data_IF_643634211071
#
_entry.id   IF_643634211071
#
_cell.length_a   1.000
_cell.length_b   1.000
_cell.length_c   1.000
_cell.angle_alpha   90.00
_cell.angle_beta   90.00
_cell.angle_gamma   90.00
#
_symmetry.space_group_name_H-M   'P 1'
#
loop_
_entity.id
_entity.type
_entity.pdbx_description
1 polymer ?
#
# COMPACT_ATOMS: atom_id res chain seq x y z
N UNK A 1 -0.61 -36.95 -37.16
CA UNK A 1 -1.10 -38.46 -36.68
C UNK A 1 -1.75 -38.11 -35.58
N UNK A 2 -2.81 -39.59 -34.50
CA UNK A 2 -3.40 -38.57 -33.41
C UNK A 2 -3.22 -39.38 -32.22
N UNK A 3 -3.31 -39.35 -31.32
CA UNK A 3 -2.94 -39.62 -29.69
C UNK A 3 -4.65 -39.52 -29.07
N UNK A 4 -5.39 -41.13 -28.70
CA UNK A 4 -6.11 -41.14 -28.04
C UNK A 4 -5.95 -41.22 -26.76
N UNK A 5 -5.82 -40.84 -25.55
CA UNK A 5 -6.17 -41.05 -24.56
C UNK A 5 -7.16 -41.48 -23.29
N UNK A 6 -7.39 -43.02 -23.66
CA UNK A 6 -8.81 -43.40 -22.90
C UNK A 6 -8.95 -43.01 -21.30
N UNK A 7 -10.06 -43.17 -21.01
CA UNK A 7 -10.12 -42.79 -19.73
C UNK A 7 -9.58 -43.56 -18.77
N UNK A 8 -8.46 -43.35 -17.80
CA UNK A 8 -7.68 -43.98 -16.85
C UNK A 8 -6.77 -44.34 -17.14
N UNK A 9 -6.02 -43.73 -18.57
CA UNK A 9 -5.17 -44.00 -19.49
C UNK A 9 -4.21 -43.40 -18.78
N UNK A 10 -2.97 -43.08 -19.14
CA UNK A 10 -1.55 -42.00 -19.13
C UNK A 10 -0.37 -42.35 -20.14
N UNK A 11 -0.80 -40.85 -20.62
CA UNK A 11 0.49 -40.23 -21.58
C UNK A 11 1.34 -40.25 -21.06
N UNK A 12 2.49 -40.62 -20.98
CA UNK A 12 3.49 -40.07 -20.05
C UNK A 12 4.71 -40.15 -21.47
N UNK A 13 5.25 -38.74 -21.19
CA UNK A 13 6.33 -38.31 -22.26
C UNK A 13 7.54 -38.13 -21.46
N UNK A 14 8.68 -38.84 -21.66
CA UNK A 14 9.75 -38.83 -20.59
C UNK A 14 11.15 -38.18 -20.98
N UNK A 15 10.78 -37.77 -22.33
CA UNK A 15 11.95 -37.61 -23.06
C UNK A 15 11.41 -36.00 -24.41
N UNK A 16 12.49 -35.47 -24.70
CA UNK A 16 11.52 -34.20 -25.50
C UNK A 16 11.00 -35.12 -27.03
N UNK A 17 9.88 -34.18 -26.86
CA UNK A 17 8.78 -34.50 -27.85
C UNK A 17 7.99 -33.40 -28.36
N UNK A 18 7.83 -33.32 -29.99
CA UNK A 18 7.40 -32.33 -30.81
C UNK A 18 6.40 -33.23 -31.27
N UNK A 19 4.66 -32.48 -30.99
CA UNK A 19 3.63 -32.93 -31.66
C UNK A 19 3.84 -31.82 -32.49
N UNK A 20 4.19 -32.36 -33.91
CA UNK A 20 4.49 -31.13 -34.79
C UNK A 20 2.61 -31.12 -34.97
N UNK A 21 2.36 -29.92 -36.49
CA UNK A 21 1.32 -29.62 -37.45
C UNK A 21 0.84 -31.17 -37.47
N UNK A 22 -0.55 -30.95 -38.06
CA UNK A 22 -1.85 -32.47 -37.94
C UNK A 22 -1.26 -33.06 -36.97
N UNK A 23 -1.25 -33.28 -36.12
CA UNK A 23 -0.82 -33.93 -34.98
C UNK A 23 -2.23 -33.96 -33.73
N UNK A 24 -2.76 -34.51 -33.46
CA UNK A 24 -4.73 -34.64 -32.80
C UNK A 24 -4.70 -35.26 -31.93
N UNK A 25 -4.33 -34.59 -30.20
CA UNK A 25 -4.42 -35.28 -29.35
C UNK A 25 -5.80 -34.48 -28.54
N UNK A 26 -6.49 -36.12 -28.10
CA UNK A 26 -7.58 -36.48 -27.89
C UNK A 26 -7.86 -37.20 -26.62
N UNK A 27 -9.31 -37.39 -25.82
CA UNK A 27 -9.45 -38.09 -24.84
C UNK A 27 -9.45 -37.42 -23.73
N UNK A 28 -9.76 -38.16 -22.96
CA UNK A 28 -9.89 -38.02 -21.16
C UNK A 28 -8.73 -38.53 -20.12
N UNK A 29 -7.66 -39.69 -20.51
CA UNK A 29 -6.98 -40.45 -19.40
C UNK A 29 -5.80 -38.78 -19.08
N UNK A 30 -5.04 -39.30 -18.72
CA UNK A 30 -4.03 -38.21 -18.15
C UNK A 30 -2.54 -37.80 -19.39
N UNK A 31 -2.60 -36.69 -19.81
CA UNK A 31 -1.40 -36.22 -20.10
C UNK A 31 0.13 -35.79 -19.36
N UNK A 32 1.04 -36.58 -19.14
CA UNK A 32 2.34 -35.98 -18.36
C UNK A 32 3.78 -35.97 -18.87
N UNK A 33 3.64 -34.50 -18.85
CA UNK A 33 5.24 -34.04 -19.37
C UNK A 33 6.19 -34.80 -17.90
N UNK A 34 7.12 -35.43 -17.79
CA UNK A 34 7.36 -36.15 -16.99
C UNK A 34 8.96 -35.45 -16.78
N UNK A 35 9.39 -35.54 -15.64
CA UNK A 35 10.90 -34.82 -15.28
C UNK A 35 11.77 -34.16 -16.73
N UNK A 36 12.24 -33.14 -16.25
CA UNK A 36 12.95 -33.31 -17.52
C UNK A 36 12.61 -33.06 -18.55
N UNK A 37 11.69 -33.31 -19.41
CA UNK A 37 11.37 -33.34 -20.67
C UNK A 37 10.89 -32.08 -20.79
N UNK A 38 11.20 -31.88 -22.68
CA UNK A 38 10.63 -30.93 -23.27
C UNK A 38 9.59 -31.01 -24.70
N UNK A 39 8.19 -31.01 -24.15
CA UNK A 39 7.15 -31.09 -24.81
C UNK A 39 6.99 -30.06 -25.46
N UNK A 40 6.79 -30.03 -26.66
CA UNK A 40 6.08 -28.63 -27.60
C UNK A 40 4.92 -29.15 -28.43
N UNK A 41 3.83 -28.53 -28.45
CA UNK A 41 2.41 -29.11 -28.69
C UNK A 41 2.33 -27.83 -30.08
N UNK A 42 2.43 -27.86 -31.36
CA UNK A 42 2.23 -26.83 -32.24
C UNK A 42 0.73 -26.55 -32.32
N UNK A 43 0.30 -27.77 -32.94
CA UNK A 43 -1.11 -27.54 -32.88
C UNK A 43 -1.95 -26.88 -31.48
N UNK A 44 -3.06 -26.80 -31.59
CA UNK A 44 -4.39 -26.14 -30.58
C UNK A 44 -4.42 -27.72 -29.87
N UNK A 45 -4.45 -27.83 -28.90
CA UNK A 45 -4.25 -28.80 -27.26
C UNK A 45 -5.52 -28.45 -27.03
N UNK A 46 -6.96 -28.93 -27.34
CA UNK A 46 -8.10 -28.78 -26.67
C UNK A 46 -8.28 -30.06 -25.53
N UNK A 47 -8.07 -30.17 -24.75
CA UNK A 47 -7.92 -31.28 -23.95
C UNK A 47 -8.66 -31.45 -22.45
N UNK A 48 -9.41 -32.68 -22.45
CA UNK A 48 -10.65 -33.04 -21.06
C UNK A 48 -10.08 -33.39 -20.40
N UNK A 49 -9.09 -34.95 -20.28
CA UNK A 49 -8.32 -34.70 -19.24
C UNK A 49 -7.20 -34.30 -18.39
N UNK A 50 -6.93 -34.76 -17.64
CA UNK A 50 -5.83 -34.30 -16.43
C UNK A 50 -4.56 -33.93 -17.30
N UNK A 51 -4.11 -32.80 -17.21
CA UNK A 51 -2.67 -32.53 -17.61
C UNK A 51 -1.77 -32.40 -16.13
N UNK A 52 -0.75 -33.27 -16.18
CA UNK A 52 0.54 -32.67 -15.16
C UNK A 52 1.84 -32.03 -16.06
N UNK A 53 2.51 -31.22 -15.61
CA UNK A 53 3.94 -31.09 -15.90
C UNK A 53 5.18 -30.80 -14.47
N UNK A 54 5.91 -32.34 -13.99
CA UNK A 54 6.56 -32.24 -13.28
C UNK A 54 7.40 -31.53 -13.33
N UNK A 55 8.36 -31.95 -12.37
CA UNK A 55 9.83 -31.19 -11.87
C UNK A 55 10.72 -30.90 -12.94
N UNK A 56 11.14 -29.99 -13.09
CA UNK A 56 12.22 -29.50 -14.71
C UNK A 56 11.55 -29.52 -16.01
N UNK A 57 10.14 -30.29 -16.05
CA UNK A 57 9.46 -30.69 -17.17
C UNK A 57 8.99 -29.16 -18.16
N UNK A 58 8.92 -29.25 -19.37
CA UNK A 58 8.62 -27.94 -19.86
C UNK A 58 7.33 -28.36 -20.92
N UNK A 59 6.21 -27.65 -20.49
CA UNK A 59 5.24 -27.83 -22.08
C UNK A 59 4.72 -26.67 -22.61
N UNK A 60 5.62 -26.77 -23.86
CA UNK A 60 5.35 -25.44 -24.96
C UNK A 60 4.49 -25.28 -26.01
N UNK A 61 3.00 -24.52 -25.49
CA UNK A 61 1.94 -24.55 -25.80
C UNK A 61 1.95 -23.28 -27.32
N UNK A 62 2.06 -23.87 -28.52
CA UNK A 62 2.16 -23.22 -29.35
C UNK A 62 1.05 -22.32 -30.40
N UNK A 63 0.05 -23.32 -30.42
CA UNK A 63 -1.29 -22.58 -30.27
C UNK A 63 -2.25 -22.12 -29.30
N UNK A 64 -3.45 -21.46 -29.73
CA UNK A 64 -4.54 -20.97 -28.97
C UNK A 64 -5.36 -22.84 -28.22
N UNK A 65 -5.00 -22.98 -27.21
CA UNK A 65 -5.74 -24.05 -26.65
C UNK A 65 -6.58 -23.78 -25.04
N UNK A 66 -7.49 -24.81 -24.78
CA UNK A 66 -8.44 -24.89 -24.16
C UNK A 66 -8.12 -26.26 -22.93
N UNK A 67 -8.44 -26.64 -21.53
CA UNK A 67 -7.93 -27.47 -20.51
C UNK A 67 -8.95 -27.62 -20.04
N UNK A 68 -10.24 -28.31 -19.96
CA UNK A 68 -11.50 -28.98 -19.04
C UNK A 68 -11.36 -29.44 -17.82
N UNK A 69 -9.98 -30.03 -17.53
CA UNK A 69 -10.09 -30.59 -16.84
C UNK A 69 -9.05 -30.02 -15.69
N UNK A 70 -8.56 -30.68 -14.51
CA UNK A 70 -7.35 -30.07 -13.23
C UNK A 70 -5.96 -30.55 -14.19
N UNK A 71 -4.96 -29.13 -13.65
CA UNK A 71 -3.61 -29.46 -14.48
C UNK A 71 -2.79 -29.31 -13.12
N UNK A 72 -2.03 -29.63 -13.28
CA UNK A 72 -0.76 -30.00 -11.74
C UNK A 72 0.54 -29.50 -12.41
N UNK A 73 0.86 -28.91 -12.19
CA UNK A 73 2.16 -27.93 -12.53
C UNK A 73 3.13 -27.37 -11.30
N UNK A 74 4.17 -28.33 -11.53
CA UNK A 74 5.70 -28.25 -10.99
C UNK A 74 6.86 -27.70 -11.57
N UNK A 75 6.43 -28.32 -13.30
CA UNK A 75 7.67 -27.70 -14.26
C UNK A 75 7.06 -26.31 -15.31
N UNK A 76 7.70 -26.39 -15.55
CA UNK A 76 7.51 -24.64 -16.59
C UNK A 76 5.58 -25.04 -17.50
N UNK A 77 5.66 -23.77 -17.87
CA UNK A 77 4.29 -23.87 -19.18
C UNK A 77 4.70 -22.67 -19.86
N UNK A 78 4.67 -22.97 -21.24
CA UNK A 78 5.34 -21.66 -22.22
C UNK A 78 5.04 -21.68 -23.24
N UNK A 79 5.23 -21.35 -24.05
CA UNK A 79 4.58 -21.04 -25.43
C UNK A 79 3.76 -19.62 -26.20
N UNK A 80 3.88 -19.79 -27.59
CA UNK A 80 3.30 -18.50 -28.12
C UNK A 80 1.17 -17.98 -27.93
N UNK A 81 1.09 -19.62 -27.89
CA UNK A 81 -0.16 -19.81 -27.94
C UNK A 81 -1.17 -19.05 -26.47
N UNK A 82 -1.99 -18.35 -26.92
CA UNK A 82 -3.02 -18.43 -25.23
C UNK A 82 -3.55 -19.54 -24.65
N UNK A 83 -3.62 -19.44 -23.65
CA UNK A 83 -4.25 -20.88 -22.95
C UNK A 83 -5.32 -20.53 -22.03
N UNK A 84 -6.39 -20.82 -21.78
CA UNK A 84 -7.54 -21.28 -20.84
C UNK A 84 -7.23 -22.48 -20.82
N UNK A 85 -7.08 -22.45 -18.79
CA UNK A 85 -7.79 -23.18 -17.58
C UNK A 85 -9.21 -22.78 -17.10
N UNK A 86 -10.01 -24.14 -17.56
CA UNK A 86 -11.54 -23.69 -17.09
C UNK A 86 -11.75 -24.58 -15.90
N UNK A 87 -11.28 -25.55 -15.38
CA UNK A 87 -11.34 -26.08 -14.16
C UNK A 87 -10.33 -25.77 -12.97
N UNK A 88 -9.32 -26.14 -12.77
CA UNK A 88 -8.72 -26.29 -11.79
C UNK A 88 -7.02 -25.94 -12.40
N UNK A 89 -6.15 -25.00 -11.50
CA UNK A 89 -4.48 -25.39 -11.65
C UNK A 89 -4.24 -25.15 -10.28
N UNK A 90 -3.57 -26.50 -10.25
CA UNK A 90 -2.52 -26.36 -8.49
C UNK A 90 -0.97 -25.94 -9.41
N UNK A 91 -0.77 -25.03 -8.73
CA UNK A 91 0.53 -24.15 -9.06
C UNK A 91 1.30 -24.90 -8.26
N UNK A 92 2.54 -25.39 -8.01
CA UNK A 92 3.04 -25.59 -6.90
C UNK A 92 4.64 -25.79 -7.32
N UNK A 93 5.02 -25.46 -8.24
CA UNK A 93 6.34 -25.16 -8.72
C UNK A 93 6.52 -24.74 -10.01
N UNK A 94 7.80 -24.26 -10.59
CA UNK A 94 8.24 -24.03 -11.90
C UNK A 94 7.48 -22.47 -12.81
N UNK A 95 7.52 -22.21 -13.50
CA UNK A 95 7.57 -20.94 -14.16
C UNK A 95 6.21 -20.86 -15.68
N UNK A 96 5.58 -19.95 -15.22
CA UNK A 96 4.44 -19.58 -16.48
C UNK A 96 5.50 -18.41 -17.16
N UNK A 97 5.55 -18.80 -18.42
CA UNK A 97 6.48 -18.11 -19.53
C UNK A 97 6.02 -18.04 -20.72
N UNK A 98 6.84 -16.82 -21.98
CA UNK A 98 6.22 -16.63 -22.96
C UNK A 98 5.10 -15.60 -23.19
N UNK A 99 5.48 -16.01 -24.88
CA UNK A 99 4.40 -14.80 -24.95
C UNK A 99 2.35 -14.81 -25.44
N UNK A 100 2.39 -16.08 -25.07
CA UNK A 100 0.68 -16.35 -24.84
C UNK A 100 0.18 -16.15 -23.57
N UNK A 101 -0.90 -15.82 -23.06
CA UNK A 101 -1.75 -15.15 -22.32
C UNK A 101 -2.51 -16.88 -21.76
N UNK A 102 -2.05 -16.65 -20.57
CA UNK A 102 -2.49 -18.12 -19.34
C UNK A 102 -3.98 -17.30 -18.59
N UNK A 103 -4.73 -18.17 -19.31
CA UNK A 103 -6.33 -17.56 -17.72
C UNK A 103 -6.76 -18.78 -17.33
N UNK A 104 -6.94 -18.75 -15.93
CA UNK A 104 -7.23 -19.46 -15.29
C UNK A 104 -8.88 -18.76 -14.64
N UNK A 105 -10.11 -19.55 -15.86
CA UNK A 105 -11.14 -19.14 -15.35
C UNK A 105 -11.57 -19.98 -13.99
N UNK A 106 -11.14 -21.35 -14.22
CA UNK A 106 -11.69 -22.45 -13.09
C UNK A 106 -10.82 -21.69 -11.81
N UNK A 107 -10.50 -22.47 -10.77
CA UNK A 107 -9.40 -22.19 -9.50
C UNK A 107 -8.09 -22.36 -9.99
N UNK A 108 -7.38 -20.97 -9.27
CA UNK A 108 -5.83 -20.88 -8.89
C UNK A 108 -5.82 -21.78 -7.87
N UNK A 109 -4.88 -22.71 -7.53
CA UNK A 109 -4.62 -22.80 -6.16
C UNK A 109 -2.73 -22.80 -5.98
N UNK A 110 -2.31 -21.87 -5.12
CA UNK A 110 -0.90 -21.33 -5.03
C UNK A 110 -0.48 -21.95 -3.87
N UNK A 111 0.92 -22.84 -4.09
CA UNK A 111 0.72 -23.52 -2.79
C UNK A 111 3.05 -24.13 -3.10
N UNK A 112 3.37 -23.70 -2.78
CA UNK A 112 5.35 -24.53 -3.01
C UNK A 112 5.26 -26.17 -2.26
N UNK A 113 5.47 -26.68 -2.51
CA UNK A 113 6.47 -28.31 -2.32
C UNK A 113 7.25 -27.74 -1.07
N UNK A 114 7.18 -28.97 -0.12
CA UNK A 114 8.21 -28.94 1.35
C UNK A 114 9.99 -28.76 0.61
N UNK A 115 10.03 -29.07 -0.74
CA UNK A 115 11.43 -28.33 -0.99
C UNK A 115 12.08 -27.45 -1.68
N UNK A 116 11.34 -26.59 -1.55
CA UNK A 116 11.56 -24.79 -1.54
C UNK A 116 11.34 -24.87 -2.98
N UNK A 117 10.52 -25.27 -4.41
CA UNK A 117 10.32 -24.53 -5.42
C UNK A 117 9.33 -23.38 -5.40
N UNK A 118 10.05 -22.50 -5.95
CA UNK A 118 9.24 -21.07 -6.52
C UNK A 118 8.58 -20.79 -7.29
N UNK A 119 7.54 -20.22 -7.42
CA UNK A 119 6.46 -19.58 -8.33
C UNK A 119 7.23 -18.51 -9.11
N UNK A 120 7.24 -19.12 -10.70
CA UNK A 120 7.94 -17.80 -11.77
C UNK A 120 6.27 -17.93 -12.53
N UNK A 121 6.59 -16.17 -12.57
CA UNK A 121 6.09 -15.60 -13.61
C UNK A 121 7.08 -14.82 -14.65
N UNK A 122 7.16 -15.02 -16.01
CA UNK A 122 8.21 -14.37 -16.60
C UNK A 122 8.13 -14.26 -18.02
N UNK A 123 7.76 -12.65 -17.94
CA UNK A 123 7.36 -12.17 -19.14
C UNK A 123 6.01 -12.29 -20.12
N UNK A 124 4.86 -12.86 -18.92
CA UNK A 124 3.85 -13.18 -19.79
C UNK A 124 2.51 -12.79 -18.59
N UNK A 125 1.24 -12.83 -19.14
CA UNK A 125 0.37 -12.21 -18.64
C UNK A 125 -0.48 -13.77 -18.22
N UNK A 126 -0.80 -13.62 -16.64
CA UNK A 126 -1.72 -14.88 -15.97
C UNK A 126 -2.38 -13.95 -15.46
N UNK A 127 -3.73 -13.91 -15.69
CA UNK A 127 -5.21 -13.54 -16.08
C UNK A 127 -6.18 -14.77 -15.01
N UNK A 128 -6.90 -14.58 -13.98
CA UNK A 128 -7.29 -15.33 -12.94
C UNK A 128 -8.80 -14.54 -12.93
N UNK A 129 -9.79 -15.83 -13.32
CA UNK A 129 -11.36 -14.87 -13.07
C UNK A 129 -12.27 -15.72 -12.20
N UNK A 130 -11.64 -16.61 -11.52
CA UNK A 130 -12.38 -17.74 -10.65
C UNK A 130 -11.46 -17.07 -9.34
N UNK A 131 -11.85 -18.61 -8.51
CA UNK A 131 -11.28 -17.95 -7.19
C UNK A 131 -9.50 -18.61 -7.12
N UNK A 132 -8.71 -18.12 -6.48
CA UNK A 132 -7.04 -17.93 -6.34
C UNK A 132 -7.45 -18.28 -4.86
N UNK A 133 -6.28 -19.24 -4.32
CA UNK A 133 -5.92 -19.62 -2.94
C UNK A 133 -4.50 -19.73 -2.91
N UNK A 134 -3.65 -18.79 -2.19
CA UNK A 134 -2.57 -19.06 -1.58
C UNK A 134 -2.04 -19.48 -0.30
N UNK A 135 -2.13 -21.12 -0.26
CA UNK A 135 -2.31 -21.37 1.16
C UNK A 135 -0.51 -21.77 1.51
N UNK A 136 0.00 -22.00 0.63
CA UNK A 136 1.85 -21.86 1.41
C UNK A 136 2.25 -20.75 1.33
N UNK A 137 3.24 -20.72 2.32
CA UNK A 137 4.36 -19.67 2.34
C UNK A 137 5.06 -19.72 1.03
N UNK A 138 4.23 -19.02 0.16
CA UNK A 138 4.85 -18.73 -1.43
C UNK A 138 5.98 -17.48 -1.36
N UNK A 139 6.91 -17.87 -2.46
CA UNK A 139 7.71 -16.86 -2.65
C UNK A 139 7.82 -17.10 -4.39
N UNK A 140 6.83 -15.86 -4.95
CA UNK A 140 6.67 -15.63 -6.47
C UNK A 140 7.71 -14.73 -7.29
N UNK A 141 8.14 -15.34 -7.72
CA UNK A 141 9.20 -14.46 -8.96
C UNK A 141 8.99 -14.19 -9.77
N UNK A 142 9.21 -13.32 -9.69
CA UNK A 142 8.49 -12.58 -11.59
C UNK A 142 9.87 -11.71 -12.29
N UNK A 143 9.76 -11.87 -13.55
CA UNK A 143 10.93 -11.44 -14.61
C UNK A 143 10.36 -10.63 -15.83
N UNK A 144 10.90 -9.82 -16.71
CA UNK A 144 10.75 -9.52 -17.78
C UNK A 144 9.51 -9.09 -18.15
N UNK A 145 8.53 -7.93 -17.03
CA UNK A 145 7.51 -7.29 -17.04
C UNK A 145 6.39 -8.11 -17.67
N UNK A 146 6.61 -9.12 -16.30
CA UNK A 146 5.64 -10.24 -15.94
C UNK A 146 4.16 -9.34 -15.63
N UNK A 147 3.29 -9.90 -15.89
CA UNK A 147 1.64 -9.35 -15.67
C UNK A 147 0.95 -10.46 -14.64
N UNK A 148 -0.25 -9.95 -13.80
CA UNK A 148 -0.96 -10.93 -13.31
C UNK A 148 -2.39 -9.89 -12.95
N UNK A 149 -2.83 -10.05 -13.87
CA UNK A 149 -4.26 -9.87 -13.92
C UNK A 149 -5.52 -10.63 -13.12
N UNK A 150 -5.92 -9.98 -11.71
CA UNK A 150 -7.38 -10.33 -11.06
C UNK A 150 -8.43 -9.56 -11.89
N UNK A 151 -9.27 -10.32 -12.58
CA UNK A 151 -10.50 -9.74 -12.64
C UNK A 151 -11.67 -9.23 -12.12
N UNK A 152 -12.34 -8.94 -12.45
CA UNK A 152 -13.57 -8.03 -11.62
C UNK A 152 -14.81 -9.00 -11.10
N UNK A 153 -14.74 -10.25 -11.78
CA UNK A 153 -14.92 -11.63 -10.87
C UNK A 153 -14.58 -12.33 -10.22
N UNK A 154 -13.09 -12.08 -10.24
CA UNK A 154 -11.88 -12.76 -9.86
C UNK A 154 -11.91 -12.70 -7.87
N UNK A 155 -11.32 -13.86 -7.24
CA UNK A 155 -10.81 -13.30 -6.26
C UNK A 155 -9.62 -14.28 -5.63
N UNK A 156 -8.71 -13.14 -5.23
CA UNK A 156 -7.33 -13.66 -4.63
C UNK A 156 -7.58 -13.80 -2.98
N UNK A 157 -7.17 -15.01 -2.46
CA UNK A 157 -6.78 -15.14 -0.53
C UNK A 157 -5.88 -15.73 -0.73
N UNK A 158 -4.81 -14.83 0.29
CA UNK A 158 -3.76 -14.58 0.68
C UNK A 158 -3.98 -15.35 2.36
N UNK A 159 -3.97 -16.84 1.97
CA UNK A 159 -4.15 -17.68 3.35
C UNK A 159 -3.01 -17.80 4.59
N UNK A 160 -1.82 -17.21 4.13
CA UNK A 160 -0.41 -17.53 4.46
C UNK A 160 0.28 -16.23 4.26
N UNK A 161 1.33 -16.08 4.52
CA UNK A 161 2.19 -14.88 4.04
C UNK A 161 3.40 -15.36 3.03
N UNK A 162 3.63 -14.11 2.23
CA UNK A 162 4.05 -14.61 1.02
C UNK A 162 4.50 -12.94 0.39
N UNK A 163 5.66 -13.67 -0.45
CA UNK A 163 6.44 -12.96 -1.13
C UNK A 163 6.02 -12.57 -2.43
N UNK A 164 6.13 -11.38 -3.22
CA UNK A 164 5.76 -11.27 -4.88
C UNK A 164 7.02 -10.33 -5.30
N UNK A 165 8.35 -10.81 -5.41
CA UNK A 165 9.57 -10.48 -5.40
C UNK A 165 9.49 -10.55 -6.67
N UNK A 166 10.44 -9.19 -7.80
CA UNK A 166 10.68 -8.61 -9.12
C UNK A 166 12.06 -8.89 -8.82
N UNK A 167 12.40 -9.83 -9.46
CA UNK A 167 13.82 -10.30 -10.04
C UNK A 167 14.60 -9.74 -11.03
N UNK A 168 14.40 -9.50 -12.18
CA UNK A 168 14.91 -8.94 -13.35
C UNK A 168 14.31 -8.21 -14.37
N UNK A 169 15.06 -8.29 -15.16
CA UNK A 169 14.57 -7.09 -16.16
C UNK A 169 12.83 -6.34 -16.14
N UNK A 170 12.35 -5.74 -16.70
CA UNK A 170 11.24 -4.73 -16.89
C UNK A 170 10.43 -4.93 -16.08
N UNK A 171 9.65 -4.27 -15.30
CA UNK A 171 8.77 -3.83 -13.91
C UNK A 171 7.41 -5.06 -14.62
N UNK A 172 7.53 -5.48 -13.19
CA UNK A 172 5.96 -6.52 -13.31
C UNK A 172 5.42 -5.93 -12.55
N UNK A 173 3.77 -6.46 -13.24
CA UNK A 173 2.69 -5.37 -12.33
C UNK A 173 1.65 -6.75 -12.10
N UNK A 174 1.05 -6.50 -10.81
CA UNK A 174 -0.39 -6.94 -10.44
C UNK A 174 -1.45 -5.79 -10.27
N UNK A 175 -2.29 -6.40 -11.11
CA UNK A 175 -3.37 -6.16 -11.61
C UNK A 175 -4.95 -6.07 -10.75
N UNK A 176 -5.31 -5.69 -9.70
CA UNK A 176 -6.32 -5.91 -8.76
C UNK A 176 -7.40 -5.19 -9.68
N UNK A 177 -8.47 -5.74 -10.38
CA UNK A 177 -10.07 -5.08 -10.48
C UNK A 177 -11.41 -5.84 -9.99
N UNK A 178 -10.35 -6.98 -9.13
CA UNK A 178 -11.88 -8.09 -8.08
C UNK A 178 -11.89 -7.76 -6.59
N UNK A 179 -11.32 -8.90 -5.71
CA UNK A 179 -11.52 -9.30 -4.65
C UNK A 179 -9.79 -9.65 -4.48
N UNK A 180 -8.91 -8.94 -3.35
CA UNK A 180 -7.60 -9.34 -3.29
C UNK A 180 -8.37 -9.50 -1.61
N UNK A 181 -7.66 -10.42 -1.02
CA UNK A 181 -7.69 -10.39 0.80
C UNK A 181 -6.86 -11.06 1.15
N UNK A 182 -6.63 -10.58 1.62
CA UNK A 182 -5.03 -11.09 2.93
C UNK A 182 -5.82 -11.51 4.41
N UNK A 183 -6.12 -12.57 3.88
CA UNK A 183 -7.33 -13.32 5.20
C UNK A 183 -6.46 -13.82 6.41
N UNK A 184 -5.10 -14.74 6.13
CA UNK A 184 -4.39 -15.46 7.29
C UNK A 184 -2.65 -15.06 6.87
N UNK A 185 -1.73 -15.55 8.50
CA UNK A 185 -0.32 -15.18 8.33
C UNK A 185 -0.24 -14.03 9.22
N UNK A 186 0.21 -14.01 9.95
CA UNK A 186 0.84 -13.25 11.05
C UNK A 186 1.78 -11.84 11.06
N UNK A 187 3.06 -12.15 10.05
CA UNK A 187 4.12 -11.22 9.46
C UNK A 187 3.48 -10.64 8.42
N UNK A 188 3.80 -10.88 7.03
CA UNK A 188 3.78 -10.17 5.67
C UNK A 188 3.48 -10.68 4.74
N UNK A 189 2.51 -9.90 3.55
CA UNK A 189 2.79 -10.44 2.29
C UNK A 189 3.51 -9.21 1.88
N UNK A 190 4.33 -9.11 0.80
CA UNK A 190 5.70 -8.46 0.60
C UNK A 190 5.14 -8.06 -1.11
N UNK A 191 5.24 -6.70 -1.87
CA UNK A 191 4.87 -7.38 -3.26
C UNK A 191 6.39 -6.04 -3.54
N UNK A 192 7.43 -6.99 -3.10
CA UNK A 192 8.61 -6.18 -3.10
C UNK A 192 9.00 -5.93 -4.61
N UNK A 193 9.18 -4.98 -5.21
CA UNK A 193 8.92 -4.21 -6.57
C UNK A 193 8.37 -4.51 -7.50
N UNK A 194 7.15 -5.53 -6.74
CA UNK A 194 5.80 -5.71 -8.11
C UNK A 194 5.03 -4.54 -7.90
N UNK A 195 4.48 -3.66 -8.85
CA UNK A 195 4.05 -2.60 -8.80
C UNK A 195 2.13 -3.39 -8.55
N UNK A 196 1.48 -2.65 -7.61
CA UNK A 196 0.41 -3.06 -6.86
C UNK A 196 -0.40 -1.89 -7.62
N UNK A 197 -1.22 -2.18 -9.01
CA UNK A 197 -2.44 -1.45 -9.42
C UNK A 197 -3.82 -1.99 -9.13
N UNK A 198 -4.67 -1.27 -8.05
CA UNK A 198 -6.27 -1.31 -7.41
C UNK A 198 -7.12 -0.54 -8.39
N UNK A 199 -8.25 -1.50 -8.84
CA UNK A 199 -9.09 -0.79 -9.45
C UNK A 199 -10.35 -1.50 -8.81
N UNK A 200 -10.33 -2.88 -7.82
CA UNK A 200 -11.55 -3.50 -7.29
C UNK A 200 -11.37 -3.22 -5.13
N UNK A 201 -11.20 -4.14 -4.97
CA UNK A 201 -11.46 -4.21 -3.12
C UNK A 201 -10.08 -4.85 -2.79
N UNK A 202 -9.95 -4.53 -1.94
CA UNK A 202 -8.31 -5.11 -1.06
C UNK A 202 -8.92 -5.17 0.60
N UNK A 203 -8.76 -6.61 1.43
CA UNK A 203 -9.00 -6.40 2.86
C UNK A 203 -7.67 -7.38 3.16
N UNK A 204 -6.96 -6.14 4.07
CA UNK A 204 -6.39 -6.68 5.28
C UNK A 204 -6.54 -7.14 6.42
N UNK A 205 -7.41 -8.33 6.91
CA UNK A 205 -7.77 -9.25 7.96
C UNK A 205 -6.97 -9.23 8.61
N UNK A 206 -5.46 -9.90 8.42
CA UNK A 206 -4.54 -10.16 9.05
C UNK A 206 -3.06 -10.25 8.62
N UNK A 207 -2.23 -9.65 9.80
CA UNK A 207 -0.45 -9.52 9.57
C UNK A 207 -0.51 -8.04 8.39
N UNK A 208 0.42 -8.17 7.80
CA UNK A 208 0.75 -6.94 6.78
C UNK A 208 0.74 -7.12 5.49
N UNK A 209 0.24 -6.15 4.96
CA UNK A 209 -0.06 -6.51 3.31
C UNK A 209 0.96 -5.21 2.94
N UNK A 210 2.16 -4.94 2.56
CA UNK A 210 3.31 -4.32 2.10
C UNK A 210 3.31 -4.25 0.39
N UNK A 211 3.00 -3.17 0.23
CA UNK A 211 3.01 -2.84 -1.12
C UNK A 211 4.31 -1.96 -1.10
N UNK A 212 5.41 -2.98 -1.63
CA UNK A 212 6.78 -2.10 -2.19
C UNK A 212 7.63 -1.94 -3.47
N UNK A 213 6.78 -2.21 -4.47
CA UNK A 213 6.99 -2.02 -5.71
C UNK A 213 5.83 -0.72 -6.17
N UNK A 214 4.98 -0.05 -5.34
CA UNK A 214 4.09 1.24 -5.44
C UNK A 214 2.96 0.63 -6.34
N UNK A 215 2.67 1.62 -7.07
CA UNK A 215 1.49 1.73 -7.81
C UNK A 215 0.47 2.42 -7.58
N UNK A 216 -1.15 2.69 -7.57
CA UNK A 216 -1.68 3.03 -8.08
C UNK A 216 -3.35 2.22 -7.57
N UNK A 217 -4.05 3.77 -6.81
CA UNK A 217 -5.45 3.35 -6.43
C UNK A 217 -6.53 3.72 -6.76
N UNK A 218 -7.73 3.23 -7.44
CA UNK A 218 -8.53 3.82 -7.91
C UNK A 218 -10.17 2.82 -6.96
N UNK A 219 -9.65 2.06 -6.09
CA UNK A 219 -10.78 1.20 -5.85
C UNK A 219 -10.31 1.59 -4.06
N UNK A 220 -10.80 0.03 -3.02
CA UNK A 220 -11.32 0.20 -2.11
C UNK A 220 -10.11 -0.26 -1.57
N UNK A 221 -9.56 0.30 -0.05
CA UNK A 221 -9.04 -0.55 1.24
C UNK A 221 -9.43 -0.72 2.34
N UNK A 222 -9.99 -2.43 2.74
CA UNK A 222 -10.88 -2.23 4.11
C UNK A 222 -9.59 -3.02 4.84
N UNK A 223 -9.23 -2.79 6.16
CA UNK A 223 -8.02 -3.20 6.78
C UNK A 223 -8.78 -2.96 8.00
N UNK A 224 -9.28 -4.75 8.62
CA UNK A 224 -9.57 -4.82 9.70
C UNK A 224 -8.88 -5.27 10.78
N UNK A 225 -9.06 -4.76 12.37
CA UNK A 225 -8.22 -4.61 13.62
C UNK A 225 -6.81 -5.67 13.63
N UNK A 226 -7.05 -6.32 12.75
CA UNK A 226 -5.49 -7.38 12.84
C UNK A 226 -4.83 -7.11 11.87
N UNK A 227 -5.22 -6.40 10.70
CA UNK A 227 -4.26 -5.94 9.77
C UNK A 227 -3.63 -4.71 9.75
N UNK A 228 -2.47 -5.18 8.96
CA UNK A 228 -1.60 -3.43 8.35
C UNK A 228 -1.55 -3.32 7.44
N UNK A 229 -1.86 -2.34 6.56
CA UNK A 229 -1.48 -1.95 4.87
C UNK A 229 -0.05 -1.09 4.98
N UNK A 230 0.70 -1.67 4.14
CA UNK A 230 1.95 -0.69 4.58
C UNK A 230 2.44 -0.07 3.18
N UNK A 231 2.66 1.05 2.76
CA UNK A 231 3.20 1.53 1.67
C UNK A 231 4.58 2.00 1.99
N UNK A 232 5.82 1.56 1.18
CA UNK A 232 7.52 1.92 1.34
C UNK A 232 7.88 2.05 -0.34
N UNK A 233 7.09 2.72 -1.03
CA UNK A 233 7.29 3.44 -2.49
C UNK A 233 6.29 4.09 -2.84
N UNK A 234 6.52 4.58 -4.04
CA UNK A 234 5.76 5.93 -4.70
C UNK A 234 4.31 5.17 -4.98
N UNK A 235 3.06 5.63 -3.88
CA UNK A 235 1.64 5.50 -4.52
C UNK A 235 0.58 6.11 -4.94
N UNK A 236 -0.10 6.33 -5.66
CA UNK A 236 -0.84 7.30 -5.80
C UNK A 236 -2.42 6.73 -5.90
N UNK A 237 -3.27 7.57 -5.11
CA UNK A 237 -4.20 7.80 -4.81
C UNK A 237 -5.31 8.77 -5.76
N UNK A 238 -6.00 7.91 -6.44
CA UNK A 238 -6.94 8.46 -7.67
C UNK A 238 -8.21 8.56 -7.32
N UNK A 239 -9.16 8.99 -8.75
CA UNK A 239 -10.98 8.90 -8.24
C UNK A 239 -11.46 7.64 -8.12
N UNK A 240 -12.24 7.54 -6.80
CA UNK A 240 -12.78 6.30 -6.43
C UNK A 240 -12.09 5.81 -5.24
N UNK A 241 -10.76 6.25 -4.71
CA UNK A 241 -9.79 5.66 -3.60
C UNK A 241 -10.53 5.95 -2.15
N UNK A 242 -10.75 4.31 -1.77
CA UNK A 242 -11.50 4.29 -0.30
C UNK A 242 -10.27 3.52 0.62
N UNK A 243 -9.91 4.61 2.10
CA UNK A 243 -9.26 3.34 3.27
C UNK A 243 -9.73 3.79 4.38
N UNK A 244 -10.46 2.17 4.67
CA UNK A 244 -11.06 2.38 5.89
C UNK A 244 -11.21 0.77 6.51
N UNK A 245 -11.07 0.81 8.16
CA UNK A 245 -11.19 -0.23 8.52
C UNK A 245 -10.51 0.47 10.14
N UNK A 246 -10.59 -0.70 11.02
CA UNK A 246 -9.66 -0.43 12.52
C UNK A 246 -8.46 -0.52 12.28
N UNK A 247 -7.62 -1.57 11.83
CA UNK A 247 -6.53 -1.26 11.64
C UNK A 247 -5.71 -0.46 10.82
N UNK A 248 -4.58 -0.59 10.82
CA UNK A 248 -3.61 0.42 10.36
C UNK A 248 -2.93 0.71 9.03
N UNK A 249 -2.79 1.97 8.54
CA UNK A 249 -2.96 2.28 7.29
C UNK A 249 -1.42 3.00 7.69
N UNK A 250 0.04 2.17 7.22
CA UNK A 250 0.92 2.82 7.41
C UNK A 250 2.00 3.64 6.35
N UNK A 251 2.11 4.40 6.49
CA UNK A 251 3.18 5.74 5.40
C UNK A 251 4.32 5.44 6.09
N UNK A 252 5.72 4.68 5.62
CA UNK A 252 7.18 4.81 6.15
C UNK A 252 8.11 5.14 4.84
N UNK A 253 8.07 4.79 4.00
CA UNK A 253 8.89 5.56 2.50
C UNK A 253 8.07 6.21 1.25
N UNK A 254 8.48 6.71 0.39
CA UNK A 254 8.06 7.00 -0.68
C UNK A 254 7.55 8.08 -0.38
N UNK A 255 6.47 8.32 -1.59
CA UNK A 255 5.63 9.23 -1.94
C UNK A 255 4.20 8.66 -2.20
N UNK A 256 3.39 9.22 -0.98
CA UNK A 256 1.84 8.77 -1.02
C UNK A 256 0.85 9.77 -1.61
N UNK A 257 0.51 9.93 -2.59
CA UNK A 257 -0.11 11.59 -3.67
C UNK A 257 -1.47 11.09 -3.42
N UNK A 258 -2.44 11.97 -3.12
CA UNK A 258 -3.76 11.58 -2.92
C UNK A 258 -3.95 13.09 -4.19
N UNK A 259 -4.40 12.36 -5.45
CA UNK A 259 -4.79 13.26 -6.69
C UNK A 259 -6.04 13.74 -6.40
N UNK A 260 -6.84 13.34 -5.50
CA UNK A 260 -7.99 13.52 -5.74
C UNK A 260 -8.70 13.80 -4.18
N UNK A 261 -10.14 14.82 -4.28
CA UNK A 261 -10.34 14.65 -2.90
C UNK A 261 -10.64 13.29 -2.22
N UNK A 262 -10.66 13.13 -1.02
CA UNK A 262 -10.52 12.05 -0.06
C UNK A 262 -10.80 11.95 1.28
N UNK A 263 -11.69 11.10 1.80
CA UNK A 263 -11.61 10.78 3.24
C UNK A 263 -10.83 9.19 3.63
N UNK A 264 -10.56 9.34 4.93
CA UNK A 264 -9.47 7.89 5.49
C UNK A 264 -9.87 7.78 6.83
N UNK A 265 -10.66 6.80 6.52
CA UNK A 265 -11.39 6.33 8.27
C UNK A 265 -10.33 5.31 9.35
N UNK A 266 -9.60 4.61 8.58
CA UNK A 266 -8.41 3.51 8.88
C UNK A 266 -7.31 4.62 10.09
N UNK A 267 -6.72 4.43 11.13
CA UNK A 267 -5.51 5.15 11.71
C UNK A 267 -5.03 4.97 10.25
N UNK A 268 -4.00 6.06 10.16
CA UNK A 268 -2.98 6.50 9.51
C UNK A 268 -1.39 6.87 10.44
N UNK A 269 -0.82 6.17 9.89
CA UNK A 269 0.96 6.02 10.74
C UNK A 269 1.54 7.04 9.60
N UNK A 270 1.94 7.91 10.04
CA UNK A 270 2.74 8.61 9.12
C UNK A 270 4.49 8.81 9.63
N UNK A 271 4.92 7.95 9.73
CA UNK A 271 6.43 7.55 10.22
C UNK A 271 7.97 8.05 9.24
N UNK A 272 7.73 8.10 8.06
CA UNK A 272 8.51 8.16 7.38
C UNK A 272 7.68 8.72 5.67
N UNK A 273 8.25 8.58 4.74
CA UNK A 273 8.00 9.45 3.53
C UNK A 273 7.28 10.61 3.28
N UNK A 274 6.81 11.22 2.29
CA UNK A 274 6.24 11.83 1.83
C UNK A 274 4.52 11.85 1.51
N UNK A 275 3.44 12.36 2.05
CA UNK A 275 2.03 12.11 2.08
C UNK A 275 1.84 13.62 1.49
N UNK A 276 1.86 13.34 0.14
CA UNK A 276 1.28 14.69 -0.97
C UNK A 276 0.20 14.85 -1.31
N UNK A 277 -0.30 15.63 -1.95
CA UNK A 277 -1.22 16.00 -3.39
C UNK A 277 -2.09 16.88 -3.79
N UNK A 278 -2.80 17.27 -4.55
CA UNK A 278 -3.37 18.10 -5.26
C UNK A 278 -4.85 18.13 -4.30
N UNK A 279 -5.48 16.64 -4.28
CA UNK A 279 -6.65 16.24 -3.29
C UNK A 279 -6.58 16.85 -2.23
N UNK A 280 -7.70 17.36 -1.77
CA UNK A 280 -8.03 17.59 -0.27
C UNK A 280 -8.21 16.09 0.36
N UNK A 281 -7.76 15.86 1.84
CA UNK A 281 -7.54 14.58 2.07
C UNK A 281 -7.99 15.03 3.92
N UNK A 282 -9.03 13.89 4.46
CA UNK A 282 -9.58 14.07 5.65
C UNK A 282 -9.23 12.60 6.15
N UNK A 283 -8.59 12.96 7.60
CA UNK A 283 -8.00 11.58 8.20
C UNK A 283 -9.52 11.76 9.29
N UNK A 284 -10.05 10.78 9.20
CA UNK A 284 -11.38 10.86 10.40
C UNK A 284 -11.60 10.55 11.52
N UNK A 285 -10.16 9.27 11.62
CA UNK A 285 -9.75 8.20 13.04
C UNK A 285 -8.79 9.23 13.71
N UNK A 286 -7.37 8.80 13.43
CA UNK A 286 -6.59 9.29 13.89
C UNK A 286 -5.05 9.43 13.01
N UNK A 287 -4.39 10.51 13.24
CA UNK A 287 -3.24 10.74 12.47
C UNK A 287 -1.77 10.29 13.67
N UNK A 288 -1.41 9.21 13.21
CA UNK A 288 -0.34 9.26 14.14
C UNK A 288 1.15 9.46 13.08
N UNK A 289 1.80 11.04 13.68
CA UNK A 289 2.91 11.30 13.11
C UNK A 289 3.55 11.26 13.95
N UNK A 290 5.12 10.51 13.45
CA UNK A 290 6.45 10.57 14.02
C UNK A 290 7.64 10.42 13.24
N UNK A 291 7.47 10.38 11.61
CA UNK A 291 8.49 10.99 10.93
C UNK A 291 7.44 11.02 9.44
N UNK A 292 8.47 11.95 8.38
CA UNK A 292 8.31 12.18 7.25
C UNK A 292 7.11 13.33 6.80
N UNK A 293 6.78 13.98 6.08
CA UNK A 293 6.67 14.93 5.24
C UNK A 293 4.83 14.66 5.02
N UNK A 294 4.15 15.68 5.45
CA UNK A 294 3.14 16.91 4.65
C UNK A 294 3.16 17.69 3.83
N UNK A 295 2.84 17.40 2.88
CA UNK A 295 3.38 18.41 1.61
C UNK A 295 1.95 18.76 0.58
N UNK A 296 2.13 19.51 -0.47
CA UNK A 296 1.19 19.39 -1.65
C UNK A 296 -0.07 20.68 -1.36
N UNK A 297 -0.33 20.69 -2.16
CA UNK A 297 -1.68 21.95 -2.37
C UNK A 297 -3.54 21.44 -1.79
N UNK A 298 -3.03 20.22 -1.53
CA UNK A 298 -4.41 19.54 -1.06
C UNK A 298 -4.46 20.03 0.29
N UNK A 299 -5.59 20.66 0.91
CA UNK A 299 -5.62 20.85 2.27
C UNK A 299 -5.74 19.25 2.88
N UNK A 300 -4.74 19.24 4.23
CA UNK A 300 -4.95 17.98 4.98
C UNK A 300 -5.90 18.15 6.27
N UNK A 301 -6.93 17.80 6.50
CA UNK A 301 -7.88 17.68 7.61
C UNK A 301 -8.00 16.56 8.28
N UNK A 302 -7.70 16.71 9.89
CA UNK A 302 -7.79 15.78 11.08
C UNK A 302 -8.84 16.02 12.20
N UNK A 303 -9.83 15.37 11.90
CA UNK A 303 -11.02 15.93 12.67
C UNK A 303 -10.69 14.72 13.67
N UNK A 304 -10.36 13.21 13.79
CA UNK A 304 -9.76 12.50 15.10
C UNK A 304 -8.73 12.89 15.78
N UNK A 305 -7.78 12.19 15.92
CA UNK A 305 -6.83 12.19 16.92
C UNK A 305 -5.44 12.77 16.03
N UNK A 306 -4.66 14.05 16.28
CA UNK A 306 -3.68 14.41 15.70
C UNK A 306 -2.24 13.59 16.86
N UNK A 307 -1.60 12.93 16.86
CA UNK A 307 -0.81 12.39 17.75
C UNK A 307 0.99 12.81 17.35
N UNK A 308 1.32 13.75 17.32
CA UNK A 308 3.09 14.72 17.01
C UNK A 308 3.71 13.47 18.19
N UNK A 309 4.47 12.80 17.51
CA UNK A 309 4.99 11.88 18.60
C UNK A 309 6.80 11.49 17.90
N UNK A 310 6.98 12.42 17.18
CA UNK A 310 8.65 12.48 16.80
C UNK A 310 8.78 13.96 15.78
N UNK A 311 9.56 13.89 14.84
CA UNK A 311 10.60 15.03 14.10
C UNK A 311 8.61 15.01 12.93
N UNK A 312 8.94 16.23 12.33
CA UNK A 312 7.93 16.16 11.31
C UNK A 312 8.00 17.27 10.50
N UNK A 313 7.84 17.44 9.31
CA UNK A 313 7.89 18.31 7.92
C UNK A 313 6.32 18.93 7.52
N UNK A 314 6.45 20.05 7.64
CA UNK A 314 5.07 20.75 7.02
C UNK A 314 5.29 21.64 6.03
N UNK A 315 5.03 21.39 4.62
CA UNK A 315 5.69 22.23 3.24
C UNK A 315 4.64 22.02 2.17
N UNK A 316 3.92 23.64 2.46
CA UNK A 316 3.25 24.36 0.67
C UNK A 316 1.49 23.74 1.19
N UNK A 317 1.08 23.19 2.16
CA UNK A 317 -0.39 22.64 2.39
C UNK A 317 -0.42 23.18 3.76
N UNK A 318 -1.93 22.85 4.10
CA UNK A 318 -2.54 23.87 5.01
C UNK A 318 -3.09 22.08 5.74
N UNK A 319 -2.70 22.30 6.84
CA UNK A 319 -3.21 20.70 7.97
C UNK A 319 -4.42 21.78 9.01
N UNK A 320 -5.34 21.44 8.63
CA UNK A 320 -6.58 21.59 9.70
C UNK A 320 -6.62 20.73 10.62
N UNK A 321 -6.81 20.90 11.95
CA UNK A 321 -6.93 20.15 13.17
C UNK A 321 -8.31 20.68 13.86
N UNK A 322 -9.35 19.63 14.42
CA UNK A 322 -10.74 20.05 14.64
C UNK A 322 -10.80 18.82 16.09
N UNK A 323 -9.96 18.00 16.03
CA UNK A 323 -10.18 16.45 17.12
C UNK A 323 -8.49 17.21 18.25
N UNK A 324 -8.51 16.33 19.06
CA UNK A 324 -7.49 16.49 20.03
C UNK A 324 -6.21 16.49 19.19
N UNK A 325 -5.19 17.61 19.52
CA UNK A 325 -3.65 16.98 19.03
C UNK A 325 -2.54 16.84 20.54
N UNK A 326 -2.25 15.84 20.08
CA UNK A 326 -1.13 15.41 21.60
C UNK A 326 0.15 15.85 20.91
N UNK A 327 0.99 16.30 21.67
CA UNK A 327 2.24 16.98 20.90
C UNK A 327 3.61 16.47 22.04
N UNK A 328 3.87 15.33 21.40
CA UNK A 328 5.01 14.46 22.94
C UNK A 328 6.29 14.20 21.86
N UNK A 329 6.63 14.78 20.76
CA UNK A 329 7.66 14.54 19.93
C UNK A 329 8.63 15.85 19.76
N UNK A 330 9.10 15.39 18.93
CA UNK A 330 10.52 16.58 18.87
C UNK A 330 9.92 17.69 18.17
N UNK A 331 10.59 18.87 17.81
CA UNK A 331 10.00 20.26 16.73
C UNK A 331 9.39 19.74 15.58
N UNK A 332 8.15 19.98 14.96
CA UNK A 332 7.26 20.25 14.20
C UNK A 332 8.13 21.13 12.99
N UNK A 333 8.60 20.51 11.84
CA UNK A 333 9.78 21.79 10.76
C UNK A 333 8.21 22.31 9.68
N UNK A 334 7.98 23.58 9.81
CA UNK A 334 7.01 23.77 8.76
C UNK A 334 7.78 25.08 7.70
N UNK A 335 7.57 24.88 6.34
CA UNK A 335 8.13 25.78 5.20
C UNK A 335 6.72 26.15 4.15
N UNK A 336 7.81 26.66 3.18
CA UNK A 336 6.87 26.59 1.61
C UNK A 336 5.60 27.74 2.46
N UNK A 337 5.49 28.30 3.14
CA UNK A 337 4.15 29.28 3.46
C UNK A 337 2.71 27.89 4.04
N UNK A 338 3.69 26.96 4.53
CA UNK A 338 2.46 26.07 5.15
C UNK A 338 2.23 26.67 6.31
N UNK A 339 0.77 25.97 6.68
CA UNK A 339 -0.42 26.21 7.31
C UNK A 339 -0.87 25.60 8.16
N UNK A 340 -1.06 25.87 9.62
CA UNK A 340 -1.68 24.95 10.55
C UNK A 340 -2.59 25.57 11.10
N UNK A 341 -4.37 25.19 10.81
CA UNK A 341 -5.11 26.07 11.64
C UNK A 341 -5.52 24.61 12.45
N UNK A 342 -5.48 25.07 13.74
CA UNK A 342 -6.24 24.66 15.29
C UNK A 342 -7.69 25.21 14.81
N UNK A 343 -8.57 24.69 14.85
CA UNK A 343 -10.46 25.49 14.85
C UNK A 343 -10.50 25.50 16.05
N UNK A 344 -12.00 26.07 15.66
CA UNK A 344 -12.49 26.45 17.27
C UNK A 344 -12.85 25.31 18.00
N UNK A 345 -12.94 24.42 17.53
CA UNK A 345 -13.16 22.94 18.52
C UNK A 345 -11.84 22.04 18.86
N UNK A 346 -10.26 22.34 18.39
CA UNK A 346 -9.60 21.54 18.13
C UNK A 346 -9.05 21.76 19.79
N UNK A 347 -7.89 21.45 20.08
CA UNK A 347 -7.42 21.34 21.79
C UNK A 347 -6.03 20.56 20.97
N UNK A 348 -4.86 21.66 21.42
CA UNK A 348 -3.29 21.25 21.23
C UNK A 348 -2.76 20.95 22.11
N UNK A 349 -2.53 19.86 22.53
CA UNK A 349 -1.48 19.60 23.99
C UNK A 349 -0.16 19.38 23.65
N UNK A 350 0.78 20.24 24.48
CA UNK A 350 2.14 20.72 24.22
C UNK A 350 2.26 19.94 25.61
N UNK A 351 3.00 18.82 25.55
CA UNK A 351 3.51 18.10 27.01
C UNK A 351 5.30 18.04 26.66
N UNK A 352 5.82 18.68 25.92
CA UNK A 352 7.35 19.16 26.53
C UNK A 352 7.67 20.11 25.70
N UNK A 353 8.84 20.61 25.48
CA UNK A 353 9.76 21.87 25.34
C UNK A 353 9.66 21.52 23.87
N UNK A 354 9.19 21.38 22.83
CA UNK A 354 9.07 20.94 21.03
C UNK A 354 8.92 22.00 20.33
N UNK A 355 9.31 22.46 19.55
CA UNK A 355 8.81 23.55 18.22
C UNK A 355 8.02 23.35 17.20
N UNK A 356 7.02 24.41 17.12
CA UNK A 356 6.80 24.75 15.74
C UNK A 356 7.79 25.60 15.11
N UNK A 357 9.05 25.16 13.87
CA UNK A 357 10.03 26.06 13.82
C UNK A 357 9.74 25.57 12.34
N UNK A 358 9.72 27.23 11.66
CA UNK A 358 10.50 27.34 10.22
C UNK A 358 11.65 27.50 10.07
N UNK A 359 12.06 26.84 9.36
CA UNK A 359 13.54 26.73 8.63
C UNK A 359 14.18 28.21 7.20
N UNK A 360 14.77 28.46 7.52
CA UNK A 360 15.61 29.86 7.02
C UNK A 360 15.61 29.91 5.77
N UNK A 361 16.11 28.99 4.80
CA UNK A 361 16.15 28.61 3.23
C UNK A 361 15.22 29.04 1.89
N UNK A 362 14.81 30.27 2.19
CA UNK A 362 14.22 30.91 1.03
C UNK A 362 12.74 30.79 0.86
N UNK A 363 12.13 30.35 1.92
CA UNK A 363 10.73 29.75 1.80
C UNK A 363 10.26 30.63 2.46
N UNK A 364 9.07 31.11 1.88
CA UNK A 364 7.56 31.63 3.10
C UNK A 364 7.57 31.59 4.06
N UNK A 365 7.33 32.40 5.11
CA UNK A 365 7.24 32.01 6.65
C UNK A 365 5.85 31.47 6.40
N UNK A 366 6.16 29.97 7.46
CA UNK A 366 4.85 29.16 7.87
C UNK A 366 4.05 30.16 9.02
N UNK A 367 2.74 29.05 9.08
CA UNK A 367 2.00 29.74 9.65
C UNK A 367 1.23 29.11 10.52
N UNK A 368 0.68 29.41 12.17
CA UNK A 368 0.13 28.80 12.67
C UNK A 368 -1.30 29.68 13.51
N UNK A 369 -2.21 29.08 13.40
CA UNK A 369 -3.32 30.08 13.29
C UNK A 369 -3.88 28.92 14.32
N UNK A 370 -4.25 29.65 15.47
CA UNK A 370 -5.17 28.75 16.60
C UNK A 370 -6.39 29.49 16.99
N UNK A 371 -7.73 29.36 16.48
CA UNK A 371 -9.11 29.47 17.03
C UNK A 371 -9.05 28.52 17.87
N UNK A 372 -9.26 27.34 18.44
CA UNK A 372 -9.59 26.64 19.33
C UNK A 372 -8.72 27.25 20.82
N UNK A 373 -7.90 25.70 21.45
CA UNK A 373 -7.16 25.80 22.70
C UNK A 373 -5.86 25.10 22.58
N UNK A 374 -4.53 26.40 22.56
CA UNK A 374 -3.24 25.58 22.60
C UNK A 374 -2.69 25.68 23.93
N UNK A 375 -2.56 24.49 24.81
CA UNK A 375 -2.06 24.63 26.03
C UNK A 375 -0.77 24.06 25.56
N UNK A 376 0.36 24.98 26.68
CA UNK A 376 1.38 23.99 27.04
C UNK A 376 1.45 23.49 28.58
N UNK A 377 1.16 22.17 28.64
CA UNK A 377 1.03 21.69 29.87
C UNK A 377 2.15 21.22 30.38
N UNK A 378 3.44 20.82 30.02
CA UNK A 378 4.63 20.49 30.26
C UNK A 378 5.84 21.22 29.45
N UNK A 379 6.76 21.01 30.48
CA UNK A 379 8.41 21.85 29.99
C UNK A 379 9.35 21.83 31.31
N UNK A 380 10.42 21.95 30.76
CA UNK A 380 11.35 21.83 31.40
C UNK A 380 11.95 23.83 31.88
N UNK A 381 12.14 24.33 33.07
CA UNK A 381 12.43 25.58 33.35
C UNK A 381 14.17 26.01 32.48
N UNK A 382 14.54 25.16 31.99
CA UNK A 382 16.14 25.24 31.02
C UNK A 382 15.99 25.14 29.60
N UNK A 383 15.13 24.72 29.05
CA UNK A 383 14.54 25.16 27.55
C UNK A 383 13.02 25.93 27.28
N UNK A 384 12.59 26.14 25.93
CA UNK A 384 11.97 26.52 26.10
C UNK A 384 10.94 26.32 24.74
N UNK A 385 9.61 25.86 24.16
CA UNK A 385 8.96 25.95 23.29
C UNK A 385 8.86 26.94 22.13
N UNK A 386 9.70 27.00 20.90
CA UNK A 386 9.66 27.91 19.97
C UNK A 386 9.09 27.82 19.29
N UNK A 387 8.26 28.81 19.06
CA UNK A 387 7.63 29.28 17.51
C UNK A 387 7.92 30.34 16.84
N UNK A 388 8.47 30.09 15.65
CA UNK A 388 8.84 30.96 14.92
C UNK A 388 8.54 31.46 13.65
N UNK A 389 7.37 30.52 13.59
CA UNK A 389 5.93 30.96 12.40
C UNK A 389 5.39 31.72 12.68
N UNK A 390 4.31 32.60 11.81
CA UNK A 390 3.20 33.70 12.18
C UNK A 390 2.32 32.99 13.03
N UNK A 391 1.92 33.60 14.45
CA UNK A 391 1.33 32.78 15.59
C UNK A 391 0.35 33.70 15.34
N UNK A 392 -0.86 33.52 15.04
CA UNK A 392 -2.51 33.80 15.30
C UNK A 392 -3.25 33.60 16.02
N UNK A 393 -3.36 34.06 16.75
CA UNK A 393 -4.18 33.78 17.82
C UNK A 393 -5.55 34.50 18.09
N UNK A 394 -6.72 33.95 17.91
CA UNK A 394 -8.06 33.87 17.80
C UNK A 394 -9.29 33.49 19.17
N UNK A 395 -8.48 32.09 19.03
CA UNK A 395 -9.17 31.45 20.36
C UNK A 395 -7.88 31.62 21.88
N UNK A 396 -7.66 30.64 22.54
CA UNK A 396 -7.04 30.24 24.25
C UNK A 396 -5.50 29.96 23.72
N UNK A 397 -5.05 30.44 24.65
CA UNK A 397 -3.59 29.84 24.63
C UNK A 397 -3.34 29.42 26.07
N UNK A 398 -3.11 28.65 26.64
CA UNK A 398 -2.32 28.76 28.24
C UNK A 398 -0.61 27.78 28.70
N UNK A 399 -0.27 28.96 29.04
CA UNK A 399 1.04 28.39 29.58
C UNK A 399 0.94 27.88 31.15
N UNK A 400 0.88 26.36 31.07
CA UNK A 400 0.95 25.81 32.46
C UNK A 400 2.18 25.60 33.09
N UNK A 401 3.26 25.53 32.36
CA UNK A 401 4.79 24.87 32.69
C UNK A 401 5.23 25.55 31.76
N UNK A 402 6.84 25.97 32.32
CA UNK A 402 7.86 26.45 31.64
C UNK A 402 7.92 27.35 30.60
N UNK A 403 9.01 27.58 29.39
CA UNK A 403 8.67 29.06 28.70
C UNK A 403 8.03 28.57 27.07
N UNK A 404 6.85 29.53 26.91
CA UNK A 404 6.38 29.68 25.35
C UNK A 404 7.04 30.52 25.04
N UNK A 405 7.78 30.48 23.51
CA UNK A 405 8.55 31.73 22.98
C UNK A 405 8.00 32.06 21.58
N UNK A 406 7.14 33.36 21.32
CA UNK A 406 6.97 33.65 20.45
C UNK A 406 7.59 34.33 19.20
N UNK A 407 8.16 34.13 18.27
CA UNK A 407 9.26 34.57 17.94
C UNK A 407 8.98 34.85 16.20
N UNK A 408 7.98 34.47 15.58
CA UNK A 408 7.76 34.38 14.14
C UNK A 408 6.82 35.52 14.04
N UNK A 409 6.12 36.47 15.20
CA UNK A 409 5.46 37.75 14.75
C UNK A 409 3.99 37.09 14.86
N UNK A 410 2.71 38.07 14.91
CA UNK A 410 1.41 37.35 14.33
C UNK A 410 0.63 38.51 14.88
N UNK A 411 -0.57 38.09 15.53
CA UNK A 411 -1.49 38.73 15.89
C UNK A 411 -2.29 38.05 16.84
N UNK A 412 -3.30 38.78 17.98
CA UNK A 412 -4.10 38.29 18.88
C UNK A 412 -5.19 39.39 18.97
N UNK A 413 -6.46 37.81 18.81
CA UNK A 413 -7.69 39.07 19.53
C UNK A 413 -8.36 37.72 20.38
N UNK A 414 -7.21 36.61 20.56
CA UNK A 414 -8.02 35.97 21.78
C UNK A 414 -7.38 35.73 23.02
N UNK A 415 -7.62 34.92 23.94
CA UNK A 415 -6.76 34.90 25.25
C UNK A 415 -5.62 34.03 25.56
N UNK A 416 -4.62 34.68 26.46
CA UNK A 416 -3.34 34.05 26.93
C UNK A 416 -3.85 33.98 28.97
N UNK A 417 -3.38 33.11 29.15
CA UNK A 417 -3.64 32.45 30.82
C UNK A 417 -2.03 32.34 30.57
N UNK A 418 -1.33 32.68 31.72
CA UNK A 418 -0.17 32.09 32.19
C UNK A 418 -0.26 31.48 33.37
N UNK A 419 0.29 30.51 34.15
CA UNK A 419 0.34 29.93 35.08
C UNK A 419 1.45 30.33 36.09
N UNK A 420 1.34 29.85 37.78
CA UNK A 420 2.67 30.69 38.40
C UNK A 420 3.77 29.93 37.92
N UNK A 421 4.80 30.12 38.03
CA UNK A 421 6.13 29.62 37.47
C UNK A 421 6.48 29.49 35.77
N UNK A 422 5.30 30.00 35.45
CA UNK A 422 5.24 29.55 33.51
C UNK A 422 5.52 30.76 33.26
N UNK A 423 6.29 31.09 31.48
CA UNK A 423 6.63 31.82 31.18
C UNK A 423 5.95 32.06 29.48
N UNK A 424 5.72 33.18 29.39
CA UNK A 424 5.01 33.61 28.04
C UNK A 424 5.97 35.24 27.50
N UNK A 425 6.82 34.41 26.79
CA UNK A 425 8.08 35.30 25.92
C UNK A 425 7.83 35.68 24.66
N UNK A 426 7.62 36.98 23.99
CA UNK A 426 7.82 37.35 23.07
C UNK A 426 8.64 37.98 22.16
N UNK A 427 9.36 37.76 21.39
CA UNK A 427 10.70 38.44 20.57
C UNK A 427 10.49 38.89 19.49
N UNK A 428 9.52 38.82 18.45
CA UNK A 428 9.23 39.55 17.33
C UNK A 428 8.15 40.52 17.85
N UNK A 429 7.95 41.01 16.61
CA UNK A 429 6.74 42.69 16.58
C UNK A 429 5.18 41.51 16.81
N UNK A 430 4.65 41.18 17.80
CA UNK A 430 3.11 40.41 17.77
C UNK A 430 2.11 41.82 17.72
N UNK A 431 1.02 41.89 17.12
CA UNK A 431 0.18 43.08 17.32
C UNK A 431 -0.86 41.77 18.68
N UNK A 432 -1.23 43.09 19.24
CA UNK A 432 -2.44 42.42 20.34
C UNK A 432 -3.44 43.29 20.02
N UNK A 433 -4.59 42.78 19.46
CA UNK A 433 -5.72 43.69 18.54
C UNK A 433 -6.39 43.90 20.05
N UNK A 434 -7.82 45.14 19.76
CA UNK A 434 -8.93 44.52 19.81
C UNK A 434 -9.26 43.24 20.26
N UNK A 435 -10.07 42.79 21.94
CA UNK A 435 -10.24 41.63 22.04
C UNK A 435 -9.10 40.77 23.04
N UNK A 436 -8.19 41.00 22.83
CA UNK A 436 -6.56 40.37 23.70
C UNK A 436 -7.04 40.54 25.19
N UNK A 437 -7.11 39.35 25.84
CA UNK A 437 -6.97 38.72 27.05
C UNK A 437 -5.77 38.57 27.43
N UNK A 438 -4.52 39.58 28.45
CA UNK A 438 -3.73 38.39 28.95
C UNK A 438 -4.04 38.42 30.73
N UNK A 439 -3.76 37.07 31.20
CA UNK A 439 -3.94 36.65 32.23
C UNK A 439 -2.75 36.17 32.68
N UNK A 440 -2.02 36.31 34.07
CA UNK A 440 -1.01 35.41 34.88
C UNK A 440 -0.08 36.24 35.85
#
# INVERSE_FOLDING_TARGET
>A
GSFSIDAGATLRITADYNFNTGTNITGVGNFVVGEYATVKIIPAFNYSGAVSVNYGGNLDIGAASTWSAPVNLIGGLTGTGALTISNQLNWSGGGLSGTGKKTVSGTLNCGTLDWGSNLIIDGTTLETSGATVLTGGTTFYAYNGAIWNNTSTGTIDLQKDSIFSQQSGNQSIFNNAGTFTKSNGTTFADFAGFVFNNTGTVQVKAGTLSLGGGGTNTGSFSIDAGGTLRIIADYNFNTGNSVTGAGNFNIESGTTTVNVDSTWSAPVNLTGGNLTGTGALTISNKLNWSGGTLSGTGKKTVTGILNLSGEGYLGGTTLETSGATIWTGSSLYAGDGAIWNNTSTGTIDLQNDADFQWFWWNQTQATFNNAGTFTKSNGTTTDESYINGFFNNTGTVQVKAGTLRLAGGGTNTGSFSIDAGATLRITADYNFNTGTNITG
#
